data_IF_113524496222
#
_entry.id   IF_113524496222
#
_cell.length_a   1.000
_cell.length_b   1.000
_cell.length_c   1.000
_cell.angle_alpha   90.00
_cell.angle_beta   90.00
_cell.angle_gamma   90.00
#
_symmetry.space_group_name_H-M   'P 1'
#
loop_
_entity.id
_entity.type
_entity.pdbx_description
1 polymer ?
#
# COMPACT_ATOMS: atom_id res chain seq x y z
N UNK A 1 7.63 -10.17 17.00
CA UNK A 1 6.57 -8.52 16.94
C UNK A 1 5.29 -8.79 16.13
N UNK A 2 5.64 -8.21 15.18
CA UNK A 2 4.74 -8.23 13.90
C UNK A 2 4.03 -9.25 13.52
N UNK A 3 4.50 -10.31 13.42
CA UNK A 3 4.21 -11.35 12.96
C UNK A 3 3.45 -12.40 14.65
N UNK A 4 3.47 -12.34 15.44
CA UNK A 4 2.78 -12.82 16.46
C UNK A 4 1.55 -12.06 16.38
N UNK A 5 1.74 -10.56 16.33
CA UNK A 5 0.52 -9.70 16.07
C UNK A 5 -0.31 -10.34 14.79
N UNK A 6 0.21 -10.67 13.80
CA UNK A 6 -0.59 -10.73 12.44
C UNK A 6 -1.71 -11.94 12.91
N UNK A 7 -1.36 -13.03 13.90
CA UNK A 7 -2.15 -14.27 14.25
C UNK A 7 -3.24 -13.90 14.67
N UNK A 8 -3.56 -12.93 15.58
CA UNK A 8 -4.38 -12.68 16.39
C UNK A 8 -5.42 -11.36 16.40
N UNK A 9 -4.31 -10.02 15.37
CA UNK A 9 -4.99 -8.58 14.67
C UNK A 9 -5.53 -9.51 13.30
N UNK A 10 -6.58 -8.69 12.74
CA UNK A 10 -6.92 -8.49 11.04
C UNK A 10 -6.03 -6.95 10.85
N UNK A 11 -5.44 -7.35 9.74
CA UNK A 11 -4.12 -6.38 8.81
C UNK A 11 -4.52 -5.26 8.91
N UNK A 12 -5.62 -4.91 8.91
CA UNK A 12 -5.83 -3.22 9.76
C UNK A 12 -5.75 -2.52 10.80
N UNK A 13 -5.50 -3.74 11.64
CA UNK A 13 -5.12 -3.11 13.37
C UNK A 13 -3.54 -4.00 13.58
N UNK A 14 -2.73 -3.99 12.68
CA UNK A 14 -1.83 -4.13 12.59
C UNK A 14 -0.91 -2.78 12.42
N UNK A 15 -0.15 -2.56 14.07
CA UNK A 15 1.15 -1.31 13.57
C UNK A 15 1.84 -0.85 12.69
N UNK A 16 1.41 0.19 11.94
CA UNK A 16 2.60 0.73 10.73
C UNK A 16 3.82 0.52 11.23
N UNK A 17 4.39 1.02 12.18
CA UNK A 17 5.55 1.00 13.32
C UNK A 17 5.71 0.21 14.62
N UNK A 18 6.85 -0.65 14.69
CA UNK A 18 7.04 -1.10 16.19
C UNK A 18 8.15 -0.48 16.83
N UNK A 19 8.45 0.59 17.77
CA UNK A 19 9.35 0.63 18.12
C UNK A 19 9.50 0.53 19.35
N UNK A 20 10.37 0.18 19.77
CA UNK A 20 11.01 -0.42 21.72
C UNK A 20 11.54 1.23 22.03
N UNK A 21 11.34 1.60 23.04
CA UNK A 21 11.50 2.48 23.38
C UNK A 21 12.19 2.25 25.62
N UNK A 22 13.08 3.00 25.99
CA UNK A 22 13.70 2.74 27.18
C UNK A 22 12.41 2.85 28.42
N UNK A 23 11.86 3.73 28.14
CA UNK A 23 10.75 4.54 29.16
C UNK A 23 9.59 5.14 28.22
N UNK A 24 8.68 5.02 29.02
CA UNK A 24 7.28 6.05 28.44
C UNK A 24 7.39 7.15 29.19
N UNK A 25 7.78 8.20 28.23
CA UNK A 25 7.46 9.58 28.88
C UNK A 25 6.46 9.75 29.48
N UNK A 26 6.51 10.49 30.21
CA UNK A 26 5.07 10.82 31.47
C UNK A 26 5.19 11.86 31.90
N UNK A 27 3.95 12.91 32.17
CA UNK A 27 4.12 14.64 32.44
C UNK A 27 4.13 14.47 34.19
N UNK A 28 4.59 15.67 34.45
CA UNK A 28 4.86 15.41 36.14
C UNK A 28 3.44 14.82 36.56
N UNK A 29 2.36 15.01 36.25
CA UNK A 29 1.17 14.40 36.81
C UNK A 29 1.12 13.04 36.38
N UNK A 30 2.32 12.33 36.28
CA UNK A 30 2.90 10.86 36.00
C UNK A 30 1.79 10.25 35.12
N UNK A 31 0.62 11.01 33.92
CA UNK A 31 0.23 10.91 32.86
C UNK A 31 1.26 10.44 32.04
N UNK A 32 0.76 9.49 30.63
CA UNK A 32 1.94 9.33 29.17
C UNK A 32 1.53 10.81 28.58
N UNK A 33 3.03 11.23 28.33
CA UNK A 33 2.90 12.35 27.42
C UNK A 33 2.63 12.19 26.32
N UNK A 34 1.89 11.68 25.79
CA UNK A 34 1.62 11.92 23.74
C UNK A 34 2.38 12.44 23.17
N UNK A 35 2.70 14.13 23.57
CA UNK A 35 3.53 14.99 23.22
C UNK A 35 5.05 14.68 22.60
N UNK A 36 5.36 14.34 24.13
CA UNK A 36 7.17 13.52 23.73
C UNK A 36 7.37 12.12 23.35
N UNK A 37 6.14 11.38 23.29
CA UNK A 37 6.37 10.19 22.37
C UNK A 37 6.27 10.67 20.51
N UNK A 38 5.42 11.63 20.28
CA UNK A 38 5.41 11.44 18.72
C UNK A 38 6.44 12.40 18.43
N UNK A 39 7.55 13.08 19.32
CA UNK A 39 8.87 13.83 19.07
C UNK A 39 9.88 13.15 19.02
N UNK A 40 9.48 11.81 19.62
CA UNK A 40 11.02 10.63 19.91
C UNK A 40 11.20 10.81 18.05
N UNK A 41 12.87 10.32 18.08
CA UNK A 41 13.83 10.36 16.85
C UNK A 41 13.29 8.93 16.25
N UNK A 42 12.81 8.91 15.07
CA UNK A 42 12.62 7.71 14.26
C UNK A 42 13.46 7.47 13.66
N UNK A 43 13.89 5.84 14.29
CA UNK A 43 15.30 5.16 13.37
C UNK A 43 15.34 5.57 12.01
N UNK A 44 16.25 6.05 10.86
CA UNK A 44 16.49 5.59 9.79
C UNK A 44 15.68 4.45 9.42
N UNK A 45 15.15 4.48 7.58
CA UNK A 45 15.06 3.02 7.41
C UNK A 45 16.94 2.75 7.41
N UNK A 46 16.91 1.09 7.09
CA UNK A 46 18.61 1.02 6.94
C UNK A 46 18.70 0.96 5.46
N UNK A 47 19.76 1.06 5.18
CA UNK A 47 20.34 1.18 3.87
C UNK A 47 19.64 0.41 2.75
N UNK A 48 19.06 1.37 1.94
CA UNK A 48 18.00 0.50 1.11
C UNK A 48 18.74 -0.25 -0.02
N UNK A 49 17.88 -1.52 -0.16
CA UNK A 49 18.56 -2.77 -1.06
C UNK A 49 18.55 -1.80 -2.76
N UNK A 50 19.14 -1.78 -3.45
CA UNK A 50 18.74 -1.69 -4.79
C UNK A 50 17.45 -2.28 -5.68
N UNK A 51 16.74 -1.41 -6.22
CA UNK A 51 15.46 -2.42 -6.73
C UNK A 51 15.80 -2.25 -8.16
N UNK A 52 14.80 -3.46 -8.39
CA UNK A 52 14.62 -4.03 -9.52
C UNK A 52 13.80 -3.38 -10.89
N UNK A 53 14.14 -3.38 -12.03
CA UNK A 53 13.13 -2.29 -12.80
C UNK A 53 11.53 -2.61 -12.34
N UNK A 54 10.91 -3.70 -12.15
CA UNK A 54 9.52 -3.46 -11.41
C UNK A 54 9.35 -2.90 -10.33
N UNK A 55 10.51 -3.07 -9.34
CA UNK A 55 9.84 -2.24 -7.78
C UNK A 55 10.63 -0.37 -8.09
N UNK A 56 11.05 -0.07 -9.20
CA UNK A 56 11.68 0.94 -9.88
C UNK A 56 9.84 1.57 -9.96
N UNK A 57 9.30 1.30 -11.18
CA UNK A 57 7.97 1.59 -12.04
C UNK A 57 6.98 1.51 -10.88
N UNK A 58 6.97 0.18 -10.11
CA UNK A 58 6.14 0.55 -8.58
C UNK A 58 6.68 1.81 -7.46
N UNK A 59 7.41 2.00 -7.44
CA UNK A 59 7.83 3.47 -6.46
C UNK A 59 7.54 4.32 -7.48
N UNK A 60 7.69 4.55 -8.61
CA UNK A 60 7.01 5.77 -8.76
C UNK A 60 5.43 6.35 -8.80
N UNK A 61 4.77 4.87 -9.22
CA UNK A 61 3.98 5.12 -8.93
C UNK A 61 3.03 5.66 -7.58
N UNK A 62 3.72 4.65 -6.90
CA UNK A 62 3.64 5.19 -5.08
C UNK A 62 4.19 6.97 -5.04
N UNK A 63 5.16 7.62 -5.25
CA UNK A 63 5.46 8.35 -5.06
C UNK A 63 4.71 9.44 -5.53
N UNK A 64 4.41 8.95 -6.76
CA UNK A 64 2.78 10.30 -7.37
C UNK A 64 2.05 10.55 -6.32
N UNK A 65 0.99 8.94 -6.32
CA UNK A 65 0.17 9.00 -5.28
C UNK A 65 0.29 9.42 -3.83
N UNK A 66 1.05 8.78 -2.98
CA UNK A 66 1.58 9.48 -1.84
C UNK A 66 2.12 10.94 -1.88
N UNK A 67 2.47 11.86 -3.04
CA UNK A 67 3.25 12.64 -2.83
C UNK A 67 4.29 12.33 -2.23
N UNK A 68 5.13 11.84 -2.41
CA UNK A 68 6.53 11.30 -1.45
C UNK A 68 7.86 10.73 -1.79
N UNK A 69 8.94 11.09 -1.92
CA UNK A 69 10.02 10.83 -2.96
C UNK A 69 11.15 9.99 -2.07
N UNK A 70 10.62 9.58 -0.99
CA UNK A 70 11.12 8.94 0.07
C UNK A 70 10.78 7.28 -0.19
N UNK A 71 10.68 6.79 -1.04
CA UNK A 71 9.71 5.59 -1.20
C UNK A 71 10.75 4.34 -1.33
N UNK A 72 11.07 3.31 -0.40
CA UNK A 72 11.91 2.28 -0.54
C UNK A 72 11.26 0.80 -1.16
N UNK A 73 12.24 -0.64 -1.13
CA UNK A 73 11.67 -1.57 -1.61
C UNK A 73 10.84 -2.40 -0.69
N UNK A 74 11.38 -2.29 1.07
CA UNK A 74 10.60 -2.51 1.75
C UNK A 74 9.49 -2.34 2.57
N UNK A 75 8.99 -0.82 2.32
CA UNK A 75 8.23 0.25 2.95
C UNK A 75 6.56 -0.60 2.30
N UNK A 76 5.98 -0.42 3.67
CA UNK A 76 4.94 -0.94 3.34
C UNK A 76 3.45 0.44 3.38
N UNK A 77 3.19 0.29 2.16
CA UNK A 77 2.25 1.37 1.52
C UNK A 77 1.20 1.98 2.57
N UNK A 78 0.98 1.20 3.74
CA UNK A 78 0.22 1.73 4.60
C UNK A 78 0.85 2.09 5.69
N UNK A 79 1.79 1.93 5.91
CA UNK A 79 2.80 2.80 6.67
C UNK A 79 2.91 4.17 6.36
N UNK A 80 3.05 4.28 5.31
CA UNK A 80 3.48 5.49 4.52
C UNK A 80 2.98 6.76 4.12
N UNK A 81 1.60 5.82 4.67
CA UNK A 81 0.22 7.37 4.65
C UNK A 81 -0.62 6.23 3.68
N UNK A 82 -0.66 5.54 2.72
CA UNK A 82 -1.37 4.61 2.07
C UNK A 82 -2.92 4.46 2.69
N UNK A 83 -3.86 4.25 1.87
CA UNK A 83 -5.26 3.76 2.11
C UNK A 83 -5.56 3.44 0.84
N UNK A 84 -7.47 2.64 1.28
CA UNK A 84 -7.82 1.95 0.36
C UNK A 84 -8.24 2.41 -0.81
N UNK A 85 -8.24 4.21 -0.49
CA UNK A 85 -8.83 4.94 -1.87
C UNK A 85 -7.42 4.99 -2.64
N UNK A 86 -6.00 5.34 -2.42
CA UNK A 86 -4.94 5.42 -2.86
C UNK A 86 -4.32 4.01 -3.62
N UNK A 87 -4.70 3.01 -2.52
CA UNK A 87 -4.76 1.54 -3.57
C UNK A 87 -5.33 1.24 -5.08
N UNK A 88 -6.20 2.08 -4.95
CA UNK A 88 -7.22 1.88 -6.13
C UNK A 88 -6.59 2.94 -6.97
N UNK A 89 -6.43 3.78 -6.86
CA UNK A 89 -5.44 5.16 -7.96
C UNK A 89 -4.20 4.01 -8.17
N UNK A 90 -3.30 3.66 -7.39
CA UNK A 90 -2.34 2.64 -8.06
C UNK A 90 -2.58 1.23 -8.79
N UNK A 91 -3.36 0.80 -8.39
CA UNK A 91 -4.02 -0.09 -9.05
C UNK A 91 -4.43 0.65 -10.92
N UNK A 92 -5.60 1.20 -10.57
CA UNK A 92 -5.35 2.16 -12.17
C UNK A 92 -4.31 2.60 -12.79
N UNK A 93 -3.77 2.90 -12.10
CA UNK A 93 -2.63 3.46 -12.87
C UNK A 93 -1.50 2.41 -13.43
N UNK A 94 -1.57 1.62 -12.86
CA UNK A 94 -1.00 -0.29 -13.18
C UNK A 94 -1.74 -0.97 -14.28
N UNK A 95 -2.75 -0.70 -14.59
CA UNK A 95 -4.04 -1.42 -15.05
C UNK A 95 -3.30 -0.57 -16.73
N UNK A 96 -3.48 1.15 -16.52
CA UNK A 96 -3.35 1.76 -17.46
C UNK A 96 -1.64 1.63 -18.19
N UNK A 97 -0.44 0.90 -17.32
CA UNK A 97 0.37 0.84 -17.98
C UNK A 97 0.58 -0.77 -18.24
N UNK A 98 -0.36 -1.30 -18.62
CA UNK A 98 -0.59 -2.88 -19.18
C UNK A 98 -0.75 -4.11 -18.03
N UNK A 99 -0.33 -3.84 -16.56
CA UNK A 99 -0.50 -4.79 -15.50
C UNK A 99 -2.04 -4.57 -14.82
N UNK A 100 -2.86 -5.88 -15.26
CA UNK A 100 -4.10 -6.26 -15.49
C UNK A 100 -4.78 -7.30 -14.20
N UNK A 101 -5.49 -6.71 -13.61
CA UNK A 101 -6.21 -8.01 -12.93
C UNK A 101 -5.65 -8.28 -11.71
N UNK A 102 -5.28 -7.10 -11.29
CA UNK A 102 -5.07 -6.89 -9.81
C UNK A 102 -5.68 -6.25 -9.09
N UNK A 103 -6.15 -6.84 -7.55
CA UNK A 103 -7.32 -6.92 -6.87
C UNK A 103 -6.53 -6.07 -5.57
N UNK A 104 -7.77 -5.34 -4.78
CA UNK A 104 -7.54 -4.73 -3.33
C UNK A 104 -6.89 -5.70 -2.68
N UNK A 105 -7.66 -7.23 -2.33
CA UNK A 105 -7.11 -8.13 -1.44
C UNK A 105 -5.81 -8.53 -1.85
N UNK A 106 -5.28 -8.29 -3.25
CA UNK A 106 -3.62 -8.74 -3.48
C UNK A 106 -2.64 -7.72 -2.93
N UNK A 107 -3.51 -6.53 -2.72
CA UNK A 107 -2.70 -5.17 -2.53
C UNK A 107 -2.17 -5.52 -0.96
N UNK A 108 -3.35 -5.68 0.06
CA UNK A 108 -3.31 -6.10 0.78
C UNK A 108 -2.62 -7.47 1.88
N UNK A 109 -2.44 -8.33 0.46
CA UNK A 109 -1.62 -9.33 0.88
C UNK A 109 0.17 -9.17 1.27
N UNK A 110 0.21 -8.65 0.11
CA UNK A 110 1.98 -7.83 -0.05
C UNK A 110 1.77 -6.54 -0.46
N UNK A 111 1.86 -5.92 0.80
CA UNK A 111 1.98 -4.76 1.47
C UNK A 111 2.74 -3.92 1.05
N UNK A 112 3.91 -4.29 0.64
CA UNK A 112 5.58 -3.60 0.51
C UNK A 112 5.95 -3.96 -1.27
N UNK A 113 6.57 -2.83 -1.58
CA UNK A 113 6.61 -2.49 -2.81
C UNK A 113 7.49 -4.09 -3.51
N UNK A 114 8.52 -4.82 -2.81
CA UNK A 114 9.41 -6.00 -2.93
C UNK A 114 8.13 -7.58 -3.32
N UNK A 115 7.19 -7.45 -2.10
CA UNK A 115 6.16 -8.56 -2.48
C UNK A 115 4.96 -8.00 -3.01
N UNK A 116 5.08 -7.01 -3.44
CA UNK A 116 3.81 -6.66 -4.71
C UNK A 116 4.46 -7.15 -5.83
N UNK A 117 5.75 -6.64 -6.05
CA UNK A 117 6.20 -6.54 -7.74
C UNK A 117 7.28 -8.35 -7.32
N UNK A 118 7.29 -8.64 -6.16
CA UNK A 118 7.04 -10.30 -6.47
C UNK A 118 5.85 -11.22 -7.05
N UNK A 119 4.98 -10.92 -6.77
CA UNK A 119 3.87 -11.51 -6.63
C UNK A 119 3.13 -11.07 -8.27
N UNK A 120 3.34 -9.88 -8.91
CA UNK A 120 3.48 -9.86 -10.17
C UNK A 120 4.09 -10.56 -10.73
N UNK A 121 5.24 -11.06 -10.81
CA UNK A 121 6.08 -11.55 -11.45
C UNK A 121 5.82 -13.06 -11.32
N UNK A 122 4.92 -13.76 -10.02
CA UNK A 122 4.78 -15.05 -10.42
C UNK A 122 3.45 -15.48 -10.89
N UNK A 123 2.63 -14.13 -11.14
CA UNK A 123 1.39 -14.23 -11.51
C UNK A 123 1.56 -14.23 -13.61
N UNK A 124 2.74 -13.14 -13.85
CA UNK A 124 2.90 -13.54 -15.30
C UNK A 124 3.52 -15.06 -15.37
N UNK A 125 4.21 -15.72 -14.89
CA UNK A 125 4.65 -17.04 -14.62
C UNK A 125 3.01 -18.12 -15.15
N UNK A 126 2.36 -17.88 -14.75
CA UNK A 126 1.01 -18.71 -14.60
C UNK A 126 -0.15 -18.12 -15.51
N UNK A 127 0.15 -16.81 -16.23
CA UNK A 127 -0.58 -16.43 -17.53
C UNK A 127 -1.14 -16.93 -18.53
N UNK A 128 -0.43 -18.27 -18.65
CA UNK A 128 -0.53 -19.06 -19.85
C UNK A 128 -1.69 -19.76 -19.57
N UNK A 129 -2.83 -19.40 -18.75
CA UNK A 129 -3.99 -20.43 -18.67
C UNK A 129 -5.55 -19.49 -17.23
N UNK A 130 -5.66 -18.83 -18.00
CA UNK A 130 -6.93 -17.94 -17.02
C UNK A 130 -7.37 -16.88 -17.62
N UNK A 131 -8.25 -16.98 -19.18
CA UNK A 131 -9.04 -16.00 -19.15
C UNK A 131 -10.43 -15.71 -19.06
N UNK A 132 -9.95 -16.11 -17.66
CA UNK A 132 -11.51 -15.84 -16.71
C UNK A 132 -12.15 -14.29 -16.14
N UNK A 133 -10.72 -13.90 -15.30
CA UNK A 133 -11.00 -12.11 -14.82
C UNK A 133 -11.97 -11.42 -15.63
N UNK A 134 -11.50 -11.23 -16.81
CA UNK A 134 -12.04 -10.69 -17.45
C UNK A 134 -13.63 -10.39 -17.75
N UNK A 135 -14.22 -11.24 -17.40
CA UNK A 135 -15.47 -11.19 -16.61
C UNK A 135 -15.85 -10.28 -15.62
N UNK A 136 -15.34 -10.11 -14.63
CA UNK A 136 -16.23 -9.28 -13.76
C UNK A 136 -16.00 -7.81 -13.48
N UNK A 137 -15.50 -7.54 -14.27
CA UNK A 137 -15.09 -6.15 -14.40
C UNK A 137 -16.22 -5.19 -15.20
N UNK A 138 -16.39 -5.92 -15.93
CA UNK A 138 -17.80 -5.67 -17.45
C UNK A 138 -19.30 -4.64 -16.27
N UNK A 139 -19.34 -5.35 -15.17
CA UNK A 139 -20.55 -4.76 -14.41
C UNK A 139 -20.63 -2.85 -13.50
N UNK A 140 -19.50 -2.33 -13.74
CA UNK A 140 -19.14 -1.61 -12.51
C UNK A 140 -18.89 -0.03 -13.59
N UNK A 141 -18.99 -0.12 -15.48
CA UNK A 141 -19.02 1.37 -16.04
C UNK A 141 -19.99 1.90 -16.53
N UNK A 142 -21.18 1.58 -16.38
CA UNK A 142 -22.89 2.55 -16.86
C UNK A 142 -23.09 3.16 -16.09
N UNK A 143 -22.84 3.91 -15.70
CA UNK A 143 -23.57 5.06 -14.76
C UNK A 143 -22.88 6.58 -14.41
N UNK A 144 -22.64 6.78 -15.74
CA UNK A 144 -21.91 7.99 -15.97
C UNK A 144 -22.11 8.63 -17.39
N UNK A 145 -23.61 8.80 -18.26
CA UNK A 145 -23.53 9.09 -19.71
C UNK A 145 -25.24 9.45 -19.72
N UNK A 146 -25.96 9.93 -18.71
CA UNK A 146 -27.30 10.02 -19.05
C UNK A 146 -27.85 11.35 -18.61
N UNK A 147 -27.22 12.08 -17.99
CA UNK A 147 -27.65 13.74 -17.93
C UNK A 147 -27.23 15.01 -18.15
N UNK A 148 -27.05 15.12 -19.74
CA UNK A 148 -27.05 16.32 -20.25
C UNK A 148 -27.65 16.19 -21.24
N UNK A 149 -28.69 15.83 -22.03
CA UNK A 149 -29.95 16.71 -23.14
C UNK A 149 -31.40 16.29 -22.93
N UNK A 150 -31.76 17.26 -21.91
CA UNK A 150 -32.78 17.56 -21.74
C UNK A 150 -32.99 18.97 -21.29
N UNK A 151 -32.85 20.33 -22.25
CA UNK A 151 -33.37 21.52 -21.90
C UNK A 151 -33.62 22.04 -22.78
N UNK A 152 -33.88 22.01 -23.41
CA UNK A 152 -34.44 22.72 -24.66
C UNK A 152 -36.16 22.54 -24.37
#
# INVERSE_FOLDING_TARGET
LRMQLAQTLPGYMLPARLQTVDALPRTPSGKLDRRALLSMPVPSPQARRTMDERECLLADIWRTVLRRDDVGPDDNFFDVGGHSLLTLEVLDRLEAKGVAGLTVPDFYQYPTIAAFAAFMLFREGEGGCGDDAARRGALRGDRRRARRSRNE
#
